data_IF_528941358680
#
_entry.id   IF_528941358680
#
_cell.length_a   1.000
_cell.length_b   1.000
_cell.length_c   1.000
_cell.angle_alpha   90.00
_cell.angle_beta   90.00
_cell.angle_gamma   90.00
#
_symmetry.space_group_name_H-M   'P 1'
#
loop_
_entity.id
_entity.type
_entity.pdbx_description
1 polymer ?
#
# COMPACT_ATOMS: atom_id res chain seq x y z
N UNK A 1 -21.94 4.27 -21.82
CA UNK A 1 -21.25 3.91 -22.32
C UNK A 1 -19.20 3.94 -22.47
N UNK A 2 -19.28 5.81 -22.61
CA UNK A 2 -17.81 6.08 -23.01
C UNK A 2 -17.18 5.95 -21.76
N UNK A 3 -17.85 6.32 -20.38
CA UNK A 3 -16.84 5.82 -19.14
C UNK A 3 -16.23 3.86 -18.68
N UNK A 4 -17.21 3.49 -19.45
CA UNK A 4 -17.14 2.08 -19.29
C UNK A 4 -16.03 1.65 -20.13
N UNK A 5 -15.91 2.55 -21.56
CA UNK A 5 -14.46 1.64 -22.58
C UNK A 5 -13.06 2.68 -21.47
N UNK A 6 -13.79 3.72 -21.05
CA UNK A 6 -12.23 4.23 -20.30
C UNK A 6 -11.41 3.55 -19.14
N UNK A 7 -12.20 2.94 -18.21
CA UNK A 7 -12.08 2.36 -17.57
C UNK A 7 -11.55 1.31 -17.63
N UNK A 8 -12.11 0.01 -19.21
CA UNK A 8 -11.28 -0.78 -19.70
C UNK A 8 -10.14 -0.87 -19.86
N UNK A 9 -9.67 0.23 -21.02
CA UNK A 9 -8.11 0.52 -20.92
C UNK A 9 -7.51 0.90 -19.99
N UNK A 10 -7.83 1.93 -19.10
CA UNK A 10 -6.97 2.04 -17.34
C UNK A 10 -6.91 0.94 -16.71
N UNK A 11 -7.46 -0.40 -16.71
CA UNK A 11 -7.28 -1.56 -16.08
C UNK A 11 -5.82 -2.15 -16.81
N UNK A 12 -6.01 -2.42 -18.56
CA UNK A 12 -4.81 -3.05 -18.79
C UNK A 12 -4.04 -2.57 -19.06
N UNK A 13 -3.35 -1.05 -19.09
CA UNK A 13 -2.38 -0.23 -18.51
C UNK A 13 -1.92 -0.83 -16.86
N UNK A 14 -2.97 -1.22 -16.42
CA UNK A 14 -1.48 -1.79 -14.40
C UNK A 14 -1.41 -3.25 -15.15
N UNK A 15 -1.68 -3.84 -16.38
CA UNK A 15 -0.86 -5.36 -16.63
C UNK A 15 0.03 -5.57 -17.20
N UNK A 16 0.45 -4.76 -17.59
CA UNK A 16 2.01 -4.31 -18.46
C UNK A 16 2.91 -5.03 -17.29
N UNK A 17 3.26 -6.33 -17.02
CA UNK A 17 4.12 -6.58 -16.22
C UNK A 17 5.23 -6.84 -17.13
N UNK A 18 6.51 -6.27 -16.60
CA UNK A 18 7.35 -6.38 -17.36
C UNK A 18 7.93 -7.78 -17.18
N UNK A 19 8.62 -8.70 -18.66
CA UNK A 19 9.14 -9.76 -18.91
C UNK A 19 10.20 -9.82 -17.93
N UNK A 20 9.78 -10.96 -16.49
CA UNK A 20 10.49 -11.52 -15.70
C UNK A 20 11.70 -12.40 -16.35
N UNK A 21 11.32 -12.69 -17.82
CA UNK A 21 12.28 -13.61 -18.02
C UNK A 21 13.06 -13.01 -18.62
N UNK A 22 14.22 -11.69 -18.50
CA UNK A 22 15.31 -11.78 -18.63
C UNK A 22 16.23 -12.87 -18.24
N UNK A 23 17.01 -13.11 -19.61
CA UNK A 23 18.10 -14.41 -19.12
C UNK A 23 18.42 -14.47 -18.13
N UNK A 24 18.57 -15.07 -17.07
CA UNK A 24 19.17 -15.41 -16.18
C UNK A 24 20.87 -16.07 -16.53
N UNK A 25 21.89 -14.93 -16.87
CA UNK A 25 23.22 -15.86 -17.30
C UNK A 25 23.50 -16.32 -16.32
N UNK A 26 24.08 -17.38 -17.19
CA UNK A 26 24.99 -18.73 -16.58
C UNK A 26 25.16 -18.77 -15.30
N UNK A 27 26.31 -17.53 -15.02
CA UNK A 27 26.56 -17.22 -13.54
C UNK A 27 25.93 -16.81 -12.44
N UNK A 28 24.41 -16.60 -12.98
CA UNK A 28 23.41 -15.89 -12.18
C UNK A 28 22.77 -17.68 -11.68
N UNK A 29 22.71 -18.60 -12.40
CA UNK A 29 22.03 -19.61 -12.74
C UNK A 29 23.27 -20.74 -11.46
N UNK A 30 24.01 -20.49 -11.54
CA UNK A 30 24.75 -21.69 -10.95
C UNK A 30 25.46 -20.77 -9.77
N UNK A 31 25.13 -19.59 -8.99
CA UNK A 31 24.97 -18.80 -8.32
C UNK A 31 24.47 -19.12 -6.76
N UNK A 32 25.15 -19.42 -5.51
CA UNK A 32 25.14 -20.12 -5.00
C UNK A 32 23.71 -19.39 -3.69
N UNK A 33 23.01 -19.81 -3.49
CA UNK A 33 21.77 -19.27 -3.04
C UNK A 33 22.13 -18.49 -1.57
N UNK A 34 21.55 -17.08 -1.27
CA UNK A 34 22.73 -16.31 -0.02
C UNK A 34 21.95 -17.42 1.30
N UNK A 35 22.44 -17.22 1.95
CA UNK A 35 21.99 -17.48 3.62
C UNK A 35 21.36 -16.81 3.86
N UNK A 36 19.98 -17.41 4.40
CA UNK A 36 18.63 -16.53 4.95
C UNK A 36 19.20 -16.15 6.77
N UNK A 37 19.32 -14.96 6.73
CA UNK A 37 19.50 -14.60 8.20
C UNK A 37 17.99 -15.10 8.92
N UNK A 38 18.05 -15.06 10.16
CA UNK A 38 16.70 -15.27 10.65
C UNK A 38 16.34 -13.78 10.99
N UNK A 39 15.44 -13.62 10.90
CA UNK A 39 14.39 -12.26 11.18
C UNK A 39 14.50 -11.88 13.01
N UNK A 40 14.85 -10.48 13.65
CA UNK A 40 14.74 -10.59 14.83
C UNK A 40 13.41 -11.03 15.35
N UNK A 41 13.58 -11.25 16.11
CA UNK A 41 12.22 -11.62 16.98
C UNK A 41 11.43 -10.08 16.93
N UNK A 42 10.06 -10.05 16.63
CA UNK A 42 9.33 -9.19 16.11
C UNK A 42 8.52 -9.01 18.19
N UNK A 43 8.57 -8.20 18.76
CA UNK A 43 7.82 -7.62 19.50
C UNK A 43 6.21 -7.98 19.74
N UNK A 44 5.38 -9.31 19.65
CA UNK A 44 4.19 -9.59 19.23
C UNK A 44 3.13 -7.97 18.84
N UNK A 45 2.05 -8.12 17.99
CA UNK A 45 1.50 -7.07 17.07
C UNK A 45 1.20 -6.03 18.53
N UNK A 46 1.48 -4.82 18.43
CA UNK A 46 0.45 -4.30 19.68
C UNK A 46 -0.52 -4.27 19.83
N UNK A 47 -1.17 -5.53 20.67
CA UNK A 47 -3.04 -5.65 19.80
C UNK A 47 -3.86 -4.32 20.75
N UNK A 48 -3.68 -3.49 19.95
CA UNK A 48 -4.79 -2.19 20.74
C UNK A 48 -5.65 -2.66 21.28
N UNK A 49 -6.12 -2.40 22.20
CA UNK A 49 -7.31 -2.25 23.39
C UNK A 49 -8.31 -1.63 22.61
N UNK A 50 -9.12 -2.44 22.72
CA UNK A 50 -11.04 -1.54 22.73
C UNK A 50 -10.78 -0.15 22.66
N UNK A 51 -10.34 0.27 24.04
CA UNK A 51 -10.31 1.45 24.84
C UNK A 51 -9.47 2.59 23.67
N UNK A 52 -7.97 1.62 23.25
CA UNK A 52 -7.23 2.80 22.79
C UNK A 52 -7.96 2.85 21.18
N UNK A 53 -8.45 1.68 20.32
CA UNK A 53 -8.94 1.88 19.28
C UNK A 53 -10.36 2.73 19.18
N UNK A 54 -11.32 3.12 20.61
CA UNK A 54 -12.36 4.06 20.45
C UNK A 54 -11.44 5.54 20.47
N UNK A 55 -10.44 5.72 21.44
CA UNK A 55 -9.73 7.32 21.41
C UNK A 55 -9.38 7.58 20.01
N UNK A 56 -8.55 6.28 19.40
CA UNK A 56 -8.02 6.75 18.07
C UNK A 56 -9.26 7.09 16.89
N UNK A 57 -10.42 6.69 16.99
CA UNK A 57 -11.61 6.95 16.19
C UNK A 57 -12.42 8.24 16.59
N UNK A 58 -12.10 8.62 17.94
CA UNK A 58 -12.84 9.85 18.00
C UNK A 58 -11.80 10.91 17.79
N UNK A 59 -10.52 10.68 18.27
CA UNK A 59 -9.68 11.93 17.28
C UNK A 59 -9.82 11.54 15.63
N UNK A 60 -10.00 11.02 15.06
CA UNK A 60 -10.25 10.48 13.52
C UNK A 60 -11.42 11.31 13.19
N UNK A 61 -12.52 11.42 14.15
CA UNK A 61 -13.71 12.02 14.06
C UNK A 61 -13.16 13.96 13.80
N UNK A 62 -12.89 13.96 15.38
CA UNK A 62 -12.65 15.50 15.68
C UNK A 62 -12.13 16.35 14.26
N UNK A 63 -10.79 15.09 13.45
CA UNK A 63 -10.07 15.81 12.79
C UNK A 63 -10.71 15.85 11.41
N UNK A 64 -11.74 14.85 11.05
CA UNK A 64 -12.22 14.69 10.01
C UNK A 64 -13.50 16.28 9.98
N UNK A 65 -13.97 16.36 11.00
CA UNK A 65 -14.84 17.76 11.44
C UNK A 65 -14.21 18.60 11.23
N UNK A 66 -13.25 19.06 11.47
CA UNK A 66 -12.05 20.25 11.24
C UNK A 66 -11.58 20.25 9.82
N UNK A 67 -11.77 19.33 9.74
CA UNK A 67 -11.20 19.82 7.58
C UNK A 67 -12.68 19.81 7.11
N UNK A 68 -13.93 19.28 7.50
CA UNK A 68 -15.24 19.55 6.46
C UNK A 68 -15.79 20.90 6.58
N UNK A 69 -15.14 21.19 8.17
CA UNK A 69 -15.56 22.90 8.81
C UNK A 69 -15.09 23.80 7.74
N UNK A 70 -13.28 23.55 7.30
CA UNK A 70 -12.31 24.11 6.47
C UNK A 70 -13.05 24.13 5.23
N UNK A 71 -13.50 25.12 4.37
CA UNK A 71 -13.97 24.96 3.20
C UNK A 71 -12.46 25.58 2.37
N UNK A 72 -12.28 24.40 1.58
CA UNK A 72 -11.29 24.56 0.94
C UNK A 72 -10.83 24.99 -0.58
N UNK A 73 -12.15 25.27 -1.13
CA UNK A 73 -12.18 26.26 -2.01
C UNK A 73 -12.36 27.64 -1.56
N UNK A 74 -12.00 28.27 -0.16
CA UNK A 74 -11.77 29.60 0.91
C UNK A 74 -10.74 29.66 0.79
N UNK A 75 -9.54 28.87 0.63
CA UNK A 75 -8.25 28.79 0.64
C UNK A 75 -7.46 28.92 -0.63
N UNK A 76 -8.23 29.09 -1.88
CA UNK A 76 -7.91 29.46 -3.47
C UNK A 76 -8.03 30.61 -3.53
#
# INVERSE_FOLDING_TARGET
>A
MRLTAFLFVALAACAEFPALDGTIGEAAQEAPYPRLRQLPEFDAPMRNTDEELAARVAALQARAERLRAINIAALQ
#
